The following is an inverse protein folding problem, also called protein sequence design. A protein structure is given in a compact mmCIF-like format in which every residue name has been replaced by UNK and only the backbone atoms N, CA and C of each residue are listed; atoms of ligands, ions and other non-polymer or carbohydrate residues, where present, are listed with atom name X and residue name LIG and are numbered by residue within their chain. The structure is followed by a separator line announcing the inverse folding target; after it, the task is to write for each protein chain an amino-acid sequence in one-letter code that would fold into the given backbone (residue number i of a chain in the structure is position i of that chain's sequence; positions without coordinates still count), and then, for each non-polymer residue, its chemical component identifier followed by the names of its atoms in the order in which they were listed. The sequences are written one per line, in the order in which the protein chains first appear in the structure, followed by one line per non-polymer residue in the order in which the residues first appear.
data_IF_965453777113
#
_entry.id   IF_965453777113
#
_cell.length_a   1.000
_cell.length_b   1.000
_cell.length_c   1.000
_cell.angle_alpha   90.00
_cell.angle_beta   90.00
_cell.angle_gamma   90.00
#
_symmetry.space_group_name_H-M   'P 1'
#
loop_
_entity.id
_entity.type
_entity.pdbx_description
1 polymer ?
#
# COMPACT_ATOMS: atom_id res chain seq x y z
N UNK A 1 -25.16 7.45 -47.73
CA UNK A 1 -25.08 6.99 -46.74
C UNK A 1 -25.00 7.84 -45.58
N UNK A 2 -26.02 7.57 -44.99
CA UNK A 2 -26.77 8.70 -43.31
C UNK A 2 -26.06 8.08 -42.39
N UNK A 3 -25.02 8.59 -41.64
CA UNK A 3 -25.11 8.16 -40.41
C UNK A 3 -25.97 8.32 -38.85
N UNK A 4 -26.44 7.56 -38.51
CA UNK A 4 -27.34 7.80 -37.44
C UNK A 4 -26.57 7.57 -36.14
N UNK A 5 -26.71 8.49 -35.46
CA UNK A 5 -26.28 8.85 -33.75
C UNK A 5 -27.29 7.86 -32.57
N UNK A 6 -27.26 7.39 -31.93
CA UNK A 6 -27.85 6.42 -30.88
C UNK A 6 -27.82 7.09 -30.04
N UNK A 7 -29.78 7.27 -29.29
CA UNK A 7 -29.78 7.66 -28.03
C UNK A 7 -30.39 6.60 -27.05
N UNK A 8 -30.14 6.44 -26.22
CA UNK A 8 -30.20 4.87 -25.07
C UNK A 8 -31.37 5.57 -24.32
N UNK A 9 -32.71 5.25 -23.71
CA UNK A 9 -33.48 5.20 -22.74
C UNK A 9 -33.54 4.03 -22.10
N UNK A 10 -33.29 3.99 -20.60
CA UNK A 10 -33.12 3.28 -19.72
C UNK A 10 -34.60 2.22 -18.69
N UNK A 11 -34.64 1.15 -18.78
CA UNK A 11 -35.69 1.06 -17.83
C UNK A 11 -35.54 -0.61 -17.16
N UNK A 12 -35.42 -0.09 -15.52
CA UNK A 12 -35.23 -1.27 -14.52
C UNK A 12 -35.92 -2.80 -14.50
N UNK A 13 -34.40 -3.80 -14.09
CA UNK A 13 -35.02 -4.85 -13.99
C UNK A 13 -33.98 -5.81 -12.86
N UNK A 14 -34.03 -5.81 -11.37
CA UNK A 14 -33.76 -6.06 -10.65
C UNK A 14 -33.27 -7.52 -10.50
N UNK A 15 -32.56 -8.55 -10.21
CA UNK A 15 -32.30 -9.73 -10.11
C UNK A 15 -31.17 -10.02 -9.01
N UNK A 16 -31.46 -11.00 -7.72
CA UNK A 16 -30.78 -11.37 -7.19
C UNK A 16 -28.81 -11.37 -7.66
N UNK A 17 -27.97 -10.64 -7.28
CA UNK A 17 -26.60 -11.38 -7.45
C UNK A 17 -25.74 -12.03 -6.54
N UNK A 18 -25.19 -13.10 -6.30
CA UNK A 18 -23.66 -13.10 -6.09
C UNK A 18 -22.49 -12.74 -6.67
N UNK A 19 -21.96 -11.91 -5.70
CA UNK A 19 -20.98 -10.81 -6.23
C UNK A 19 -19.67 -10.91 -5.52
N UNK A 20 -18.63 -11.45 -6.65
CA UNK A 20 -17.07 -11.08 -5.89
C UNK A 20 -16.57 -10.31 -6.27
N UNK A 21 -16.36 -8.92 -5.39
CA UNK A 21 -15.94 -8.09 -5.88
C UNK A 21 -13.96 -8.60 -6.12
N UNK A 22 -13.47 -7.92 -7.04
CA UNK A 22 -11.97 -8.03 -7.34
C UNK A 22 -10.96 -7.10 -6.71
N UNK A 23 -10.41 -6.75 -6.01
CA UNK A 23 -9.83 -6.39 -5.61
C UNK A 23 -8.45 -6.47 -5.99
N UNK A 24 -7.39 -5.72 -6.13
CA UNK A 24 -6.03 -5.59 -6.10
C UNK A 24 -5.57 -6.57 -5.02
N UNK A 25 -4.77 -7.82 -5.09
CA UNK A 25 -4.21 -8.56 -4.00
C UNK A 25 -3.23 -7.94 -3.42
N UNK A 26 -2.87 -6.59 -2.42
CA UNK A 26 -1.99 -6.44 -1.99
C UNK A 26 -0.86 -7.45 -1.62
N UNK A 27 0.59 -7.34 -1.78
CA UNK A 27 1.91 -7.93 -1.92
C UNK A 27 2.85 -7.24 -1.54
N UNK A 28 3.96 -8.13 -1.17
CA UNK A 28 5.22 -6.89 -0.82
C UNK A 28 5.77 -7.64 -2.48
N UNK A 29 6.51 -6.32 -2.75
CA UNK A 29 7.17 -6.60 -4.27
C UNK A 29 8.50 -6.63 -4.10
N UNK A 30 8.68 -8.04 -4.51
CA UNK A 30 10.81 -7.74 -4.43
C UNK A 30 10.75 -8.30 -2.54
N UNK A 31 12.00 -8.61 -2.37
CA UNK A 31 12.46 -8.11 -1.18
C UNK A 31 12.84 -6.50 -0.74
N UNK A 32 12.60 -6.47 0.96
CA UNK A 32 12.84 -4.70 1.06
C UNK A 32 14.64 -4.81 0.62
N UNK A 33 15.27 -3.68 0.82
CA UNK A 33 16.60 -3.36 0.42
C UNK A 33 16.87 -2.73 1.67
N UNK A 34 17.92 -2.40 2.32
CA UNK A 34 18.75 -1.36 2.89
C UNK A 34 19.51 -1.02 2.99
N UNK A 35 20.36 0.19 3.70
CA UNK A 35 21.73 0.95 3.58
C UNK A 35 21.70 1.33 4.42
N UNK A 36 23.05 1.91 4.79
CA UNK A 36 23.54 2.70 6.18
C UNK A 36 24.64 4.33 5.77
N UNK A 37 24.65 4.49 6.82
CA UNK A 37 25.16 6.01 6.20
C UNK A 37 25.97 6.71 7.39
N UNK A 38 27.08 7.32 7.32
CA UNK A 38 28.22 7.48 8.42
C UNK A 38 28.34 9.29 8.14
N UNK A 39 27.17 9.31 6.97
CA UNK A 39 27.51 10.70 5.86
C UNK A 39 25.90 11.46 6.28
N UNK A 40 26.10 12.81 5.43
CA UNK A 40 24.31 13.12 5.67
C UNK A 40 23.61 12.82 4.87
N UNK A 41 23.80 11.84 3.81
CA UNK A 41 22.76 11.47 3.09
C UNK A 41 23.26 10.13 3.19
N UNK A 42 21.61 9.11 2.85
CA UNK A 42 21.44 7.83 3.05
C UNK A 42 21.09 7.08 1.72
N UNK A 43 21.99 6.42 1.22
CA UNK A 43 21.38 5.91 -0.15
C UNK A 43 20.89 4.69 0.12
N UNK A 44 19.53 3.96 -0.55
CA UNK A 44 19.37 2.81 -0.67
C UNK A 44 18.89 2.45 -2.14
N UNK A 45 19.50 1.11 -2.36
CA UNK A 45 18.83 0.45 -3.45
C UNK A 45 17.20 0.55 -3.92
N UNK A 46 16.45 0.56 -4.97
CA UNK A 46 15.05 0.34 -5.09
C UNK A 46 15.30 -1.24 -5.21
N UNK A 47 13.85 -1.36 -3.92
CA UNK A 47 13.71 -2.68 -4.70
C UNK A 47 13.33 -3.68 -5.97
N UNK A 48 14.00 -4.27 -6.03
CA UNK A 48 13.93 -5.26 -7.26
C UNK A 48 12.48 -5.67 -8.13
N UNK A 49 12.25 -5.25 -9.50
CA UNK A 49 10.72 -5.74 -10.26
C UNK A 49 9.99 -4.58 -9.24
N UNK A 50 10.51 -3.44 -9.13
CA UNK A 50 9.59 -2.26 -9.06
C UNK A 50 8.88 -1.69 -10.81
N UNK A 51 8.08 -1.19 -10.36
CA UNK A 51 7.25 -1.19 -11.54
C UNK A 51 6.34 0.08 -11.40
N UNK A 52 5.63 1.01 -12.70
CA UNK A 52 4.77 2.51 -11.97
C UNK A 52 3.12 1.58 -11.24
N UNK A 53 3.28 2.60 -10.37
CA UNK A 53 2.27 2.09 -9.32
C UNK A 53 2.48 1.35 -8.18
N UNK A 54 3.40 0.87 -8.04
CA UNK A 54 3.94 0.40 -6.50
C UNK A 54 4.12 1.37 -5.37
N UNK A 55 3.75 0.99 -4.03
CA UNK A 55 3.72 1.95 -3.22
C UNK A 55 5.17 1.30 -2.71
N UNK A 56 6.41 2.56 -2.73
CA UNK A 56 7.63 2.14 -1.99
C UNK A 56 7.27 2.89 -0.92
N UNK A 57 7.60 2.08 0.61
CA UNK A 57 7.66 3.04 1.65
C UNK A 57 8.99 2.63 2.58
N UNK A 58 9.98 3.71 2.95
CA UNK A 58 11.28 3.88 3.39
C UNK A 58 11.08 4.54 5.32
N UNK A 59 11.40 3.32 6.17
CA UNK A 59 12.08 3.65 7.06
C UNK A 59 13.22 4.15 7.56
N UNK A 60 13.40 5.15 8.26
CA UNK A 60 14.79 5.38 8.85
C UNK A 60 14.58 6.07 10.25
N UNK A 61 15.89 5.75 10.10
CA UNK A 61 16.63 5.94 12.13
C UNK A 61 17.77 7.15 11.78
N UNK A 62 18.08 7.99 11.63
CA UNK A 62 19.52 8.79 11.48
C UNK A 62 19.74 9.42 13.00
N UNK A 63 21.25 9.73 13.30
CA UNK A 63 21.80 10.68 14.48
C UNK A 63 21.95 11.93 13.98
N UNK A 64 21.79 12.78 15.25
CA UNK A 64 22.40 13.93 14.78
C UNK A 64 21.51 14.90 13.65
N UNK A 65 20.73 14.64 12.76
CA UNK A 65 20.23 14.90 11.86
C UNK A 65 18.69 15.53 11.35
N UNK A 66 18.79 16.35 10.79
CA UNK A 66 16.91 16.94 10.98
C UNK A 66 16.23 16.07 10.19
N UNK A 67 15.06 15.95 9.62
CA UNK A 67 14.38 15.43 9.40
C UNK A 67 14.35 14.66 8.32
N UNK A 68 14.78 13.15 7.69
CA UNK A 68 15.01 12.97 6.02
C UNK A 68 14.13 13.37 4.86
N UNK A 69 14.22 13.29 4.23
CA UNK A 69 13.63 14.20 3.14
C UNK A 69 13.94 13.60 1.62
N UNK A 70 12.99 13.36 0.32
CA UNK A 70 13.42 13.27 -0.83
C UNK A 70 11.89 13.71 -1.41
N UNK A 71 12.72 14.22 -2.55
CA UNK A 71 11.66 14.73 -3.57
C UNK A 71 10.61 13.13 -4.26
N UNK A 72 9.47 13.72 -4.04
CA UNK A 72 8.26 13.28 -4.48
C UNK A 72 7.95 11.77 -3.71
N UNK A 73 9.05 11.99 -2.18
CA UNK A 73 8.06 11.39 -1.12
C UNK A 73 7.09 11.99 -0.45
N UNK A 74 6.69 11.21 0.31
CA UNK A 74 5.33 12.10 1.17
C UNK A 74 5.98 11.76 3.07
N UNK A 75 5.88 12.32 3.78
CA UNK A 75 6.44 12.04 5.14
C UNK A 75 4.72 11.44 5.96
N UNK A 76 4.68 10.06 6.01
CA UNK A 76 4.11 9.24 7.57
C UNK A 76 3.91 9.30 8.58
N UNK A 77 5.60 10.06 9.27
CA UNK A 77 5.54 10.25 10.58
C UNK A 77 6.69 10.58 10.64
N UNK A 78 7.16 11.10 12.06
CA UNK A 78 8.75 11.06 12.19
C UNK A 78 8.91 11.86 13.75
N UNK A 79 9.88 11.31 14.64
CA UNK A 79 9.77 11.50 16.01
C UNK A 79 11.07 11.31 16.40
N UNK A 80 11.37 11.92 17.64
CA UNK A 80 12.93 11.77 18.32
C UNK A 80 12.49 10.99 19.38
N UNK A 81 13.37 9.89 19.60
CA UNK A 81 12.78 8.80 20.34
C UNK A 81 14.14 8.56 21.65
N UNK A 82 15.29 9.25 21.48
CA UNK A 82 16.30 9.26 22.55
C UNK A 82 16.79 10.95 22.63
N UNK A 83 16.45 11.27 23.62
CA UNK A 83 17.37 12.17 24.75
C UNK A 83 17.60 13.69 23.38
N UNK A 84 17.30 13.71 22.39
CA UNK A 84 17.77 14.37 21.41
C UNK A 84 17.81 14.35 19.93
N UNK A 85 18.33 13.02 19.77
CA UNK A 85 19.73 12.43 18.76
C UNK A 85 19.25 11.30 17.76
N UNK A 86 18.23 10.41 18.12
CA UNK A 86 17.75 9.97 16.92
C UNK A 86 16.65 9.80 16.86
N UNK A 87 16.44 10.17 15.58
CA UNK A 87 15.21 9.91 15.07
C UNK A 87 14.90 9.46 14.02
N UNK A 88 13.25 8.66 14.32
CA UNK A 88 12.57 7.83 13.61
C UNK A 88 11.65 8.72 11.93
N UNK A 89 11.99 8.09 10.57
CA UNK A 89 10.94 8.50 9.96
C UNK A 89 10.76 7.74 8.86
N UNK A 90 9.46 7.56 8.44
CA UNK A 90 8.54 7.18 7.56
C UNK A 90 7.95 7.91 6.71
N UNK A 91 8.40 7.20 5.69
CA UNK A 91 7.91 8.28 4.27
C UNK A 91 7.49 7.25 3.21
N UNK A 92 6.23 7.48 2.02
CA UNK A 92 6.18 6.91 0.73
C UNK A 92 6.04 7.60 -0.45
N UNK A 93 5.78 6.92 -1.23
CA UNK A 93 6.34 7.06 -2.55
C UNK A 93 5.12 6.17 -3.73
N UNK A 94 4.49 6.89 -4.43
CA UNK A 94 3.92 5.62 -5.84
C UNK A 94 4.96 6.04 -7.11
N UNK A 95 5.58 4.88 -6.98
CA UNK A 95 6.46 5.01 -8.48
C UNK A 95 5.90 5.17 -9.66
N UNK A 96 6.64 5.43 -10.17
CA UNK A 96 6.66 6.15 -11.67
C UNK A 96 7.07 4.99 -12.80
N UNK A 97 7.01 5.69 -14.01
CA UNK A 97 7.38 4.81 -15.36
C UNK A 97 8.96 5.41 -14.95
N UNK A 98 9.74 5.85 -14.43
CA UNK A 98 11.27 6.20 -14.64
C UNK A 98 11.89 6.60 -13.40
N UNK A 99 11.56 5.28 -12.23
CA UNK A 99 12.06 5.38 -10.69
C UNK A 99 13.90 4.83 -10.99
N UNK A 100 15.11 5.39 -10.39
CA UNK A 100 16.08 4.90 -10.53
C UNK A 100 16.28 4.19 -9.46
N UNK A 101 17.73 3.81 -9.80
CA UNK A 101 18.25 2.79 -9.55
C UNK A 101 18.42 2.28 -7.62
N UNK A 102 18.62 3.63 -7.15
CA UNK A 102 18.72 3.90 -6.10
C UNK A 102 17.91 5.43 -5.54
N UNK A 103 17.64 5.65 -4.09
CA UNK A 103 16.94 6.72 -3.56
C UNK A 103 18.05 7.16 -2.70
N UNK A 104 18.52 8.55 -2.96
CA UNK A 104 19.10 9.27 -2.09
C UNK A 104 18.42 10.04 -1.18
N UNK A 105 18.46 9.81 0.34
CA UNK A 105 18.02 10.44 1.30
C UNK A 105 18.65 11.78 2.06
N UNK A 106 17.98 12.48 1.79
CA UNK A 106 18.91 13.93 2.97
C UNK A 106 18.97 13.77 3.99
N UNK A 107 19.42 13.27 4.84
CA UNK A 107 19.82 13.46 6.41
C UNK A 107 19.59 14.85 7.43
N UNK A 108 19.91 15.87 6.78
CA UNK A 108 20.18 17.34 7.23
C UNK A 108 21.52 17.65 7.83
N UNK A 109 21.83 18.79 8.08
CA UNK A 109 23.75 18.92 8.29
C UNK A 109 23.78 18.37 9.82
N UNK A 110 24.60 17.52 10.26
CA UNK A 110 24.88 17.22 11.59
C UNK A 110 24.48 15.74 11.60
N UNK A 111 23.87 14.99 10.44
CA UNK A 111 23.89 13.81 10.25
C UNK A 111 25.14 13.14 10.51
N UNK A 112 25.47 12.21 11.36
CA UNK A 112 26.50 11.23 11.43
C UNK A 112 26.25 9.11 11.18
N UNK A 113 25.03 9.37 11.34
CA UNK A 113 24.79 8.03 11.88
C UNK A 113 23.21 8.04 10.86
N UNK A 114 23.32 6.35 9.77
CA UNK A 114 21.62 6.57 9.48
C UNK A 114 21.81 4.81 9.12
N UNK A 115 20.28 4.50 9.45
CA UNK A 115 20.08 2.87 8.88
C UNK A 115 18.55 3.13 8.42
N UNK A 116 18.52 2.56 7.33
CA UNK A 116 17.15 2.60 6.55
C UNK A 116 16.63 1.07 6.02
N UNK A 117 15.22 0.85 5.85
CA UNK A 117 14.82 0.20 4.86
C UNK A 117 13.49 0.85 4.03
N UNK A 118 14.14 0.20 2.35
CA UNK A 118 12.48 0.45 1.85
C UNK A 118 12.03 -0.66 1.26
N UNK A 119 10.82 -0.84 1.32
CA UNK A 119 10.19 -1.93 0.91
C UNK A 119 8.99 -1.36 -0.01
N UNK A 120 8.38 -2.30 -0.70
CA UNK A 120 7.47 -1.84 -2.20
C UNK A 120 6.52 -3.11 -1.90
N UNK A 121 5.15 -2.65 -2.26
CA UNK A 121 3.78 -2.77 -2.62
C UNK A 121 3.40 -2.92 -3.88
N UNK A 122 2.71 -3.82 -4.62
CA UNK A 122 1.97 -3.86 -5.64
C UNK A 122 0.51 -4.22 -4.93
N UNK A 123 -0.35 -3.90 -6.11
CA UNK A 123 -2.01 -3.94 -5.82
C UNK A 123 -2.18 -2.87 -4.82
N UNK A 124 -1.64 -1.67 -4.16
CA UNK A 124 -2.26 -0.74 -3.69
C UNK A 124 -2.79 0.47 -4.57
N UNK A 125 -3.75 0.71 -3.84
CA UNK A 125 -4.55 2.44 -4.67
C UNK A 125 -3.85 3.41 -4.63
N UNK A 126 -2.88 3.86 -6.58
CA UNK A 126 -1.87 4.44 -6.69
C UNK A 126 -2.50 6.09 -6.62
N UNK A 127 -3.45 6.30 -6.56
CA UNK A 127 -4.31 7.94 -6.74
C UNK A 127 -4.40 7.96 -4.99
N UNK A 128 -4.83 7.24 -4.14
CA UNK A 128 -4.75 7.35 -2.82
C UNK A 128 -4.36 5.79 -1.73
N UNK A 129 -3.16 6.30 -1.41
CA UNK A 129 -2.34 4.61 -1.14
C UNK A 129 -2.64 4.68 0.17
N UNK A 130 -2.94 5.49 0.96
CA UNK A 130 -2.47 5.55 2.42
C UNK A 130 -4.38 5.40 3.16
N UNK A 131 -4.83 4.34 3.87
CA UNK A 131 -5.83 4.24 4.30
C UNK A 131 -6.32 5.06 5.77
N UNK A 132 -5.76 4.73 6.06
CA UNK A 132 -4.88 5.26 7.65
C UNK A 132 -3.38 4.86 7.77
N UNK A 133 -3.45 6.43 8.90
CA UNK A 133 -1.38 6.38 9.50
C UNK A 133 -2.06 6.76 10.85
N UNK A 134 -1.47 6.39 11.96
CA UNK A 134 -0.92 6.28 12.98
C UNK A 134 -0.41 7.78 13.56
N UNK A 135 -0.34 8.06 14.93
CA UNK A 135 1.13 8.82 15.46
C UNK A 135 2.26 8.01 15.44
N UNK A 136 3.24 8.54 15.67
CA UNK A 136 4.77 7.92 16.21
C UNK A 136 4.27 7.81 17.54
N UNK A 137 4.50 6.31 18.33
CA UNK A 137 5.07 5.69 19.41
C UNK A 137 6.55 6.06 19.75
N UNK A 138 6.48 6.22 20.63
CA UNK A 138 8.31 6.90 21.40
C UNK A 138 8.43 6.35 22.56
N UNK A 139 9.62 6.23 23.20
CA UNK A 139 10.23 6.17 23.87
C UNK A 139 11.43 6.29 24.37
N UNK A 140 11.68 7.26 25.15
CA UNK A 140 13.37 7.82 25.98
C UNK A 140 13.36 7.05 26.80
N UNK A 141 12.81 5.81 27.33
CA UNK A 141 13.27 4.70 28.49
C UNK A 141 13.89 3.44 27.64
N UNK A 142 14.45 2.89 28.02
CA UNK A 142 14.65 1.31 27.60
C UNK A 142 13.22 0.89 27.70
N UNK A 143 13.44 -0.23 27.31
CA UNK A 143 11.74 -1.14 27.33
C UNK A 143 12.23 -2.51 26.02
N UNK A 144 11.63 -3.68 26.30
CA UNK A 144 11.22 -4.27 25.86
C UNK A 144 10.31 -4.44 24.84
N UNK A 145 9.74 -3.63 25.04
CA UNK A 145 8.47 -3.95 23.16
C UNK A 145 8.34 -2.28 23.01
N UNK A 146 8.42 -2.24 21.71
CA UNK A 146 8.09 -0.50 20.87
C UNK A 146 6.47 -1.22 20.66
N UNK A 147 5.71 0.07 21.06
CA UNK A 147 4.10 0.25 21.01
C UNK A 147 3.75 1.24 19.65
N UNK A 148 3.15 0.97 18.85
CA UNK A 148 2.68 1.48 17.64
C UNK A 148 1.46 1.72 17.66
N UNK A 149 0.61 3.11 18.38
CA UNK A 149 -0.48 3.42 18.76
C UNK A 149 -1.42 2.95 17.35
N UNK A 150 -2.57 2.19 17.81
CA UNK A 150 -3.30 1.81 16.25
C UNK A 150 -3.84 2.58 15.97
N UNK A 151 -4.14 1.79 14.72
CA UNK A 151 -5.26 2.88 13.61
C UNK A 151 -6.71 2.21 13.53
N UNK A 152 -7.57 2.94 12.79
CA UNK A 152 -8.90 1.94 11.52
C UNK A 152 -8.73 2.41 11.03
N UNK A 153 -8.75 1.46 10.06
CA UNK A 153 -8.89 1.16 8.29
C UNK A 153 -10.09 1.37 8.06
N UNK A 154 -10.17 2.02 6.96
CA UNK A 154 -11.21 2.57 6.07
C UNK A 154 -11.38 1.62 5.06
N UNK A 155 -10.85 0.64 4.73
CA UNK A 155 -11.31 0.01 3.40
C UNK A 155 -11.10 -1.47 3.87
N UNK A 156 -11.68 -2.51 3.64
CA UNK A 156 -11.38 -4.11 3.67
C UNK A 156 -10.12 -4.26 2.49
N UNK A 157 -9.63 -4.98 2.78
CA UNK A 157 -8.53 -5.96 2.41
C UNK A 157 -7.13 -5.07 2.65
N UNK A 158 -7.03 -4.06 3.41
CA UNK A 158 -5.82 -3.18 3.79
C UNK A 158 -4.33 -3.53 4.44
N UNK A 159 -3.78 -3.42 3.76
CA UNK A 159 -2.29 -4.07 4.32
C UNK A 159 -1.72 -3.03 5.22
N UNK A 160 -1.68 -3.69 7.07
CA UNK A 160 -1.36 -3.30 8.15
C UNK A 160 0.36 -3.83 8.36
N UNK A 161 0.78 -2.48 8.14
CA UNK A 161 2.03 -2.60 8.23
C UNK A 161 2.85 -1.31 9.21
N UNK A 162 3.82 -2.37 9.98
CA UNK A 162 4.09 -1.74 11.19
C UNK A 162 5.57 -1.50 10.87
N UNK A 163 6.22 -0.74 11.56
CA UNK A 163 7.72 -0.01 11.08
C UNK A 163 8.18 -0.14 12.99
N UNK A 164 8.98 -0.41 13.05
CA UNK A 164 9.63 -0.12 14.21
C UNK A 164 11.35 0.21 14.28
N UNK A 165 11.68 1.17 15.82
CA UNK A 165 13.44 1.58 15.16
C UNK A 165 13.77 1.56 16.47
N UNK A 166 15.08 1.23 16.86
CA UNK A 166 15.61 1.29 17.79
C UNK A 166 17.41 1.96 18.58
N UNK A 167 17.34 2.38 19.55
CA UNK A 167 18.96 2.65 19.50
C UNK A 167 19.84 2.17 19.69
N UNK A 168 20.03 0.85 19.08
CA UNK A 168 20.94 0.08 19.63
C UNK A 168 20.60 -1.03 18.44
N UNK A 169 21.90 -1.92 18.13
CA UNK A 169 21.70 -3.11 17.31
C UNK A 169 21.23 -4.44 17.43
N UNK A 170 19.69 -4.83 17.68
CA UNK A 170 19.11 -5.60 18.31
C UNK A 170 18.25 -5.99 16.85
N UNK A 171 17.67 -7.18 16.98
CA UNK A 171 16.60 -8.05 16.08
C UNK A 171 14.95 -7.53 16.52
N UNK A 172 14.56 -8.12 15.56
CA UNK A 172 13.03 -8.05 16.27
C UNK A 172 12.18 -9.11 16.32
N UNK A 173 11.33 -9.41 17.00
CA UNK A 173 10.56 -10.56 16.92
C UNK A 173 8.92 -10.04 17.63
N UNK A 174 7.93 -11.44 17.55
CA UNK A 174 6.53 -10.99 18.31
C UNK A 174 5.94 -10.15 17.45
N UNK A 175 6.28 -9.55 16.45
CA UNK A 175 5.20 -8.39 15.51
C UNK A 175 3.52 -8.79 15.86
N UNK A 176 3.09 -7.90 16.25
CA UNK A 176 1.64 -8.41 16.16
C UNK A 176 0.84 -7.15 16.55
N UNK A 177 -1.01 -7.38 15.91
CA UNK A 177 -2.07 -6.01 16.75
C UNK A 177 -3.15 -7.14 17.34
N UNK A 178 -3.98 -6.17 17.91
CA UNK A 178 -5.13 -7.11 18.23
C UNK A 178 -5.89 -7.70 16.97
N UNK A 179 -6.48 -6.61 15.60
CA UNK A 179 -6.14 -7.45 14.45
C UNK A 179 -5.49 -6.58 13.28
N UNK A 180 -5.12 -7.22 12.36
CA UNK A 180 -5.28 -8.69 12.04
C UNK A 180 -4.21 -9.81 12.58
N UNK A 181 -3.91 -9.48 14.20
CA UNK A 181 -3.24 -10.59 14.76
C UNK A 181 -1.70 -10.28 14.27
N UNK A 182 -0.89 -11.53 14.38
CA UNK A 182 0.09 -11.76 13.89
C UNK A 182 0.69 -11.08 12.29
N UNK A 183 1.89 -9.81 12.57
CA UNK A 183 2.21 -9.79 11.43
C UNK A 183 3.68 -10.35 10.65
N UNK A 184 3.49 -10.24 9.65
CA UNK A 184 5.32 -11.12 9.03
C UNK A 184 6.05 -10.36 9.08
N UNK A 185 7.24 -10.29 9.15
CA UNK A 185 8.55 -9.86 9.00
C UNK A 185 8.88 -9.85 7.84
N UNK A 186 9.34 -8.61 7.37
CA UNK A 186 10.28 -8.16 6.03
C UNK A 186 11.05 -7.93 5.49
N UNK A 187 11.34 -7.04 6.54
CA UNK A 187 12.78 -6.22 6.52
C UNK A 187 12.82 -6.01 7.91
N UNK A 188 14.46 -6.01 8.03
CA UNK A 188 15.33 -5.73 9.00
C UNK A 188 16.64 -5.19 9.03
N UNK A 189 17.16 -4.54 9.43
CA UNK A 189 18.63 -4.47 9.48
C UNK A 189 19.14 -3.68 10.97
N UNK A 190 20.09 -4.80 11.52
CA UNK A 190 20.95 -4.02 12.55
C UNK A 190 22.15 -3.61 12.13
N UNK A 191 22.41 -2.07 12.56
CA UNK A 191 23.68 -1.45 11.74
C UNK A 191 24.68 -1.48 13.49
N UNK A 192 25.89 -1.83 12.91
CA UNK A 192 27.25 -2.48 14.23
C UNK A 192 28.27 -1.81 13.75
N UNK A 193 28.58 -0.79 12.74
CA UNK A 193 29.87 0.05 12.53
C UNK A 193 29.99 1.72 12.48
N UNK A 194 28.54 2.34 13.99
CA UNK A 194 28.60 3.47 13.46
C UNK A 194 29.26 4.06 14.76
N UNK A 195 29.08 5.28 14.99
CA UNK A 195 29.28 6.08 16.62
C UNK A 195 27.84 5.49 17.69
N UNK A 196 26.95 5.05 16.85
CA UNK A 196 25.59 4.83 17.67
C UNK A 196 25.34 3.24 17.02
N UNK A 197 25.06 2.71 17.68
CA UNK A 197 24.29 1.72 17.53
C UNK A 197 22.46 1.87 17.19
N UNK A 198 21.89 1.08 16.33
CA UNK A 198 20.05 1.55 15.61
C UNK A 198 20.26 0.42 14.95
N UNK A 199 19.11 0.12 14.77
CA UNK A 199 18.49 -0.88 14.51
C UNK A 199 17.09 -0.47 13.77
N UNK A 200 16.45 -0.62 12.19
CA UNK A 200 14.70 -0.52 11.66
C UNK A 200 14.58 -1.97 11.43
N UNK A 201 13.25 -2.20 11.57
CA UNK A 201 12.10 -3.09 11.25
C UNK A 201 11.19 -2.66 10.39
N UNK A 202 10.08 -3.90 9.71
CA UNK A 202 9.12 -4.06 9.51
C UNK A 202 8.60 -5.22 9.05
N UNK A 203 7.28 -4.90 9.44
CA UNK A 203 6.56 -6.45 9.56
C UNK A 203 4.90 -5.99 8.95
N UNK A 204 3.79 -6.86 8.33
CA UNK A 204 3.03 -6.56 7.31
C UNK A 204 2.01 -7.96 7.60
N UNK A 205 0.77 -8.07 8.08
CA UNK A 205 -0.38 -8.57 7.45
C UNK A 205 -1.24 -7.79 6.42
N UNK A 206 -2.81 -8.41 6.01
CA UNK A 206 -3.78 -7.87 5.49
C UNK A 206 -4.99 -8.08 6.58
N UNK A 207 -5.37 -7.04 6.51
CA UNK A 207 -6.48 -6.72 7.26
C UNK A 207 -7.96 -7.19 6.34
N UNK A 208 -8.91 -8.30 6.71
CA UNK A 208 -10.18 -8.83 5.35
C UNK A 208 -10.64 -7.41 5.90
N UNK A 209 -11.43 -7.18 6.94
CA UNK A 209 -12.29 -6.28 7.07
C UNK A 209 -11.98 -5.10 7.71
N UNK A 210 -12.60 -3.37 7.28
CA UNK A 210 -12.04 -2.24 7.91
C UNK A 210 -12.79 -2.77 9.18
N UNK A 211 -11.81 -1.95 10.42
CA UNK A 211 -12.67 -1.17 11.66
C UNK A 211 -10.61 -1.04 12.46
N UNK A 212 -10.90 -1.04 13.85
CA UNK A 212 -9.84 -1.00 14.50
C UNK A 212 -8.94 -2.16 14.57
N UNK A 213 -7.62 -1.68 14.44
CA UNK A 213 -6.12 -2.52 15.02
C UNK A 213 -5.74 -2.94 16.00
N UNK A 214 -6.00 -2.01 16.96
CA UNK A 214 -5.88 -2.06 17.96
C UNK A 214 -4.04 -1.65 17.82
N UNK A 215 -3.54 -1.20 19.16
CA UNK A 215 -2.04 -0.93 19.05
C UNK A 215 -1.39 -2.26 18.59
N UNK A 216 -0.08 -1.67 17.89
CA UNK A 216 0.74 -3.07 16.94
C UNK A 216 2.12 -2.96 18.53
N UNK A 217 2.40 -3.77 18.20
CA UNK A 217 3.77 -4.34 19.19
C UNK A 217 4.84 -5.25 18.51
N UNK A 218 6.03 -4.90 18.76
CA UNK A 218 6.78 -5.72 18.71
C UNK A 218 7.87 -5.85 19.72
N UNK A 219 8.75 -7.04 20.04
CA UNK A 219 9.66 -7.54 20.84
C UNK A 219 11.17 -6.93 20.68
N UNK A 220 11.62 -6.01 21.59
CA UNK A 220 13.42 -5.37 20.88
C UNK A 220 13.76 -6.98 21.35
N UNK A 221 14.97 -7.99 21.16
CA UNK A 221 15.88 -8.67 21.51
C UNK A 221 16.73 -8.32 22.65
N UNK A 222 17.30 -8.71 23.86
CA UNK A 222 17.49 -8.52 24.80
C UNK A 222 17.04 -7.12 25.45
N UNK A 223 15.90 -6.67 25.17
CA UNK A 223 14.65 -6.28 26.39
C UNK A 223 15.28 -4.83 26.82
N UNK A 224 16.26 -3.68 26.40
CA UNK A 224 16.34 -2.17 26.73
C UNK A 224 16.66 -1.51 26.16
N UNK A 225 16.04 -1.20 24.96
CA UNK A 225 16.05 -0.12 24.09
C UNK A 225 14.89 1.54 24.62
N UNK A 226 15.88 2.03 24.15
CA UNK A 226 15.10 3.69 23.21
C UNK A 226 14.44 3.22 21.92
N UNK A 227 12.78 3.27 21.79
CA UNK A 227 12.18 2.93 20.08
C UNK A 227 11.35 4.31 19.62
N UNK A 228 11.26 3.43 18.40
CA UNK A 228 9.77 4.60 17.73
C UNK A 228 9.35 3.10 17.15
N UNK A 229 7.91 3.68 17.15
CA UNK A 229 7.03 2.76 16.07
C UNK A 229 6.45 3.24 15.55
N UNK A 230 5.70 3.14 14.36
CA UNK A 230 4.63 3.34 13.47
C UNK A 230 3.82 2.18 12.83
N UNK A 231 2.34 2.36 13.09
CA UNK A 231 1.91 1.63 12.11
C UNK A 231 0.92 2.20 11.14
N UNK A 232 0.53 2.31 9.62
CA UNK A 232 0.06 2.58 8.60
C UNK A 232 -0.82 1.57 8.15
N UNK A 233 -1.74 1.87 7.54
CA UNK A 233 -2.38 1.24 6.23
C UNK A 233 -2.89 1.71 5.10
N UNK A 234 -2.32 0.36 4.27
CA UNK A 234 -2.06 0.63 2.85
C UNK A 234 -3.89 -0.10 2.36
N UNK A 235 -3.95 0.68 1.24
CA UNK A 235 -5.51 0.79 0.58
C UNK A 235 -5.45 -0.29 -0.86
N UNK A 236 -5.97 -1.12 -0.53
CA UNK A 236 -6.09 -2.30 -1.75
C UNK A 236 -6.55 -1.33 -2.90
N UNK A 237 -6.18 -1.54 -4.12
CA UNK A 237 -6.86 -0.92 -5.30
C UNK A 237 -8.14 -1.92 -5.63
N UNK A 238 -9.22 -1.28 -6.00
CA UNK A 238 -10.51 -0.97 -6.21
C UNK A 238 -10.96 -1.19 -7.70
N UNK A 239 -10.73 -2.05 -8.30
CA UNK A 239 -10.69 -1.78 -10.12
C UNK A 239 -12.03 -1.50 -10.58
N UNK A 240 -12.21 -0.60 -11.59
CA UNK A 240 -13.59 0.49 -11.74
C UNK A 240 -14.71 -0.60 -12.46
N UNK A 241 -15.72 -0.17 -12.08
CA UNK A 241 -16.74 -1.61 -12.64
C UNK A 241 -16.35 -1.56 -14.17
N UNK A 242 -16.24 -2.27 -14.81
CA UNK A 242 -16.10 -2.82 -16.26
C UNK A 242 -17.35 -3.32 -16.43
N UNK A 243 -17.97 -3.04 -17.96
CA UNK A 243 -18.97 -4.05 -18.57
C UNK A 243 -18.67 -4.31 -20.14
N UNK A 244 -18.64 -5.23 -19.90
CA UNK A 244 -18.02 -6.21 -21.60
C UNK A 244 -19.28 -6.52 -22.06
N UNK A 245 -19.59 -5.82 -23.12
CA UNK A 245 -20.68 -6.34 -23.73
C UNK A 245 -20.22 -7.42 -24.82
N UNK A 246 -20.59 -8.77 -24.57
CA UNK A 246 -20.55 -9.88 -25.08
C UNK A 246 -21.22 -10.28 -26.82
N UNK A 247 -20.71 -9.73 -27.83
CA UNK A 247 -21.56 -10.06 -28.96
C UNK A 247 -21.60 -11.53 -29.00
N UNK A 248 -23.02 -12.19 -29.18
CA UNK A 248 -22.32 -13.59 -29.64
C UNK A 248 -21.31 -13.74 -30.37
N UNK A 249 -20.97 -14.39 -30.85
CA UNK A 249 -20.03 -15.08 -31.56
C UNK A 249 -20.59 -14.84 -33.38
N UNK A 250 -20.31 -13.37 -33.67
CA UNK A 250 -20.57 -12.81 -35.32
C UNK A 250 -20.12 -14.34 -36.04
N UNK A 251 -20.26 -15.31 -36.36
CA UNK A 251 -20.18 -16.38 -37.15
C UNK A 251 -20.88 -15.75 -38.63
N UNK A 252 -20.47 -14.88 -38.85
CA UNK A 252 -21.10 -13.88 -40.47
C UNK A 252 -22.20 -14.00 -40.68
N UNK A 253 -23.47 -13.60 -39.97
CA UNK A 253 -25.00 -13.53 -40.11
C UNK A 253 -25.44 -12.14 -40.25
N UNK A 254 -25.69 -11.76 -42.28
CA UNK A 254 -26.39 -10.99 -42.74
C UNK A 254 -27.82 -11.30 -41.25
N UNK A 255 -27.62 -9.81 -40.62
CA UNK A 255 -29.19 -9.56 -39.97
C UNK A 255 -30.27 -9.10 -41.10
N UNK A 256 -31.28 -9.71 -40.84
CA UNK A 256 -32.20 -9.24 -42.01
C UNK A 256 -33.27 -8.50 -40.99
N UNK A 257 -33.75 -7.35 -41.44
CA UNK A 257 -34.86 -6.49 -40.92
C UNK A 257 -36.05 -7.33 -40.42
N UNK A 258 -36.12 -7.09 -39.14
CA UNK A 258 -36.88 -7.72 -38.04
C UNK A 258 -36.48 -8.96 -37.44
N UNK A 259 -35.29 -9.60 -37.65
CA UNK A 259 -34.03 -10.36 -36.77
C UNK A 259 -33.94 -9.93 -35.70
N UNK A 260 -33.69 -10.69 -34.40
CA UNK A 260 -33.23 -10.18 -32.87
C UNK A 260 -32.03 -10.73 -32.86
N UNK A 261 -31.04 -9.79 -32.08
CA UNK A 261 -29.95 -10.33 -31.75
C UNK A 261 -29.97 -10.35 -30.35
N UNK A 262 -29.26 -11.21 -29.72
CA UNK A 262 -29.69 -11.41 -27.96
C UNK A 262 -28.07 -11.24 -27.90
N UNK A 263 -27.89 -9.91 -26.78
CA UNK A 263 -26.51 -9.29 -26.65
C UNK A 263 -26.54 -9.72 -25.17
N UNK A 264 -25.45 -9.94 -24.67
CA UNK A 264 -25.17 -10.36 -22.97
C UNK A 264 -24.08 -9.20 -22.43
N UNK A 265 -24.55 -8.49 -21.95
CA UNK A 265 -23.51 -7.85 -21.11
C UNK A 265 -23.17 -8.44 -19.83
N UNK A 266 -21.77 -8.31 -19.31
CA UNK A 266 -21.64 -8.83 -17.90
C UNK A 266 -21.15 -7.85 -17.25
N UNK A 267 -21.10 -7.03 -16.15
CA UNK A 267 -20.49 -6.32 -15.29
C UNK A 267 -19.39 -6.48 -13.91
N UNK A 268 -18.34 -6.05 -14.07
CA UNK A 268 -17.76 -6.60 -12.73
C UNK A 268 -18.22 -5.82 -11.45
N UNK A 269 -17.96 -6.51 -10.40
CA UNK A 269 -18.61 -6.12 -9.50
C UNK A 269 -16.91 -4.92 -8.92
N UNK A 270 -17.41 -3.97 -7.95
CA UNK A 270 -16.09 -3.56 -7.04
C UNK A 270 -16.30 -2.62 -5.98
N UNK A 271 -17.54 -3.41 -4.80
CA UNK A 271 -17.08 -3.22 -3.35
C UNK A 271 -18.39 -2.14 -3.29
N UNK A 272 -18.75 -1.05 -4.06
CA UNK A 272 -19.59 -0.41 -4.28
C UNK A 272 -20.80 -0.79 -4.98
N UNK A 273 -20.48 -1.13 -6.19
CA UNK A 273 -21.89 -1.74 -7.04
C UNK A 273 -21.64 -3.24 -7.52
N UNK A 274 -22.97 -3.64 -7.28
CA UNK A 274 -23.13 -5.39 -7.97
C UNK A 274 -22.63 -5.40 -9.17
N UNK A 275 -22.05 -6.92 -9.03
CA UNK A 275 -21.97 -7.50 -10.25
C UNK A 275 -22.54 -8.00 -10.80
N UNK A 276 -22.78 -8.52 -11.96
CA UNK A 276 -24.52 -9.31 -13.08
C UNK A 276 -24.04 -9.12 -14.43
N UNK A 277 -24.88 -10.33 -15.02
CA UNK A 277 -25.06 -10.01 -16.42
C UNK A 277 -26.62 -10.29 -16.76
N UNK A 278 -27.10 -9.18 -17.66
CA UNK A 278 -28.09 -8.76 -18.43
C UNK A 278 -28.08 -9.49 -19.66
N UNK A 279 -29.00 -10.26 -20.08
CA UNK A 279 -29.38 -10.28 -21.28
C UNK A 279 -30.65 -9.37 -21.79
N UNK A 280 -30.41 -8.87 -23.26
CA UNK A 280 -31.10 -8.02 -23.54
C UNK A 280 -31.26 -8.26 -25.27
N UNK A 281 -32.73 -8.44 -25.60
CA UNK A 281 -32.74 -8.06 -27.14
C UNK A 281 -33.50 -7.26 -27.95
N UNK A 282 -32.26 -7.35 -28.65
CA UNK A 282 -32.50 -6.33 -29.70
C UNK A 282 -32.92 -6.97 -30.80
N UNK A 283 -34.26 -6.31 -31.30
CA UNK A 283 -34.63 -6.57 -32.83
C UNK A 283 -34.57 -5.18 -33.31
N UNK A 284 -34.17 -5.40 -34.49
CA UNK A 284 -33.22 -4.51 -35.68
C UNK A 284 -34.45 -4.14 -36.23
N UNK A 285 -35.20 -2.68 -36.43
CA UNK A 285 -36.55 -2.63 -36.84
C UNK A 285 -35.67 -1.33 -37.88
N UNK A 286 -35.43 -1.50 -39.27
CA UNK A 286 -35.21 -0.61 -39.87
C UNK A 286 -36.60 0.10 -40.18
N UNK A 287 -37.03 1.28 -39.15
CA UNK A 287 -37.36 2.38 -40.02
C UNK A 287 -36.39 3.20 -41.07
N UNK A 288 -36.53 2.43 -41.90
CA UNK A 288 -36.17 3.63 -43.42
C UNK A 288 -37.29 4.78 -43.39
N UNK A 289 -36.41 5.93 -44.18
CA UNK A 289 -37.50 6.29 -44.87
C UNK A 289 -38.24 5.75 -45.70
#
# INVERSE_FOLDING_TARGET
MKKFTLLLVFALIANVFLTSDLFGQIAQRGTATSGTSTNTNLTINKPTGVVSGDVLIVNITSNNGGTPTLSGWNSLGTGIFNGSNLRATVLYKVAGGSEPANYTFALGAGANDAVGTIIAFSGVDNTSPIDATGTMGLSASAGATATAPGITTNSANAAVVMFSNQSDNRAYSGWTTTSPGNLTEIAQIEWTSGAQDMSVGAAWATKASAGATGNGTVTLEDNNDRWAALLVALKAYVAPPSVVINPPALSTTTILIGGTVNLTATRSANGTWPGGSGTFDYTWSATGP
#
